data_IF_352491260789
#
_entry.id   IF_352491260789
#
_cell.length_a   1.000
_cell.length_b   1.000
_cell.length_c   1.000
_cell.angle_alpha   90.00
_cell.angle_beta   90.00
_cell.angle_gamma   90.00
#
_symmetry.space_group_name_H-M   'P 1'
#
loop_
_entity.id
_entity.type
_entity.pdbx_description
1 polymer ?
#
# COMPACT_ATOMS: atom_id res chain seq x y z
N UNK A 1 -26.74 52.20 4.25
CA UNK A 1 -27.26 51.70 5.26
C UNK A 1 -27.44 49.92 4.34
N UNK A 2 -27.24 48.75 5.41
CA UNK A 2 -27.43 47.42 4.50
C UNK A 2 -25.84 47.33 3.93
N UNK A 3 -24.53 47.13 4.23
CA UNK A 3 -24.81 46.01 5.37
C UNK A 3 -22.99 45.52 5.43
N UNK A 4 -22.01 46.38 6.64
CA UNK A 4 -21.13 44.92 6.52
C UNK A 4 -21.06 43.26 6.51
N UNK A 5 -20.25 42.27 5.94
CA UNK A 5 -20.28 41.44 6.03
C UNK A 5 -19.02 41.28 5.28
N UNK A 6 -17.48 41.74 5.91
CA UNK A 6 -16.36 40.85 5.56
C UNK A 6 -16.70 39.62 6.56
N UNK A 7 -16.57 38.47 6.13
CA UNK A 7 -15.93 37.42 6.55
C UNK A 7 -15.44 36.15 6.14
N UNK A 8 -14.10 36.38 5.57
CA UNK A 8 -13.30 35.21 5.92
C UNK A 8 -13.89 34.08 5.33
N UNK A 9 -13.47 33.95 4.26
CA UNK A 9 -12.65 32.40 3.47
C UNK A 9 -11.35 32.53 2.40
N UNK A 10 -10.21 32.53 3.50
CA UNK A 10 -9.20 32.64 3.35
C UNK A 10 -8.92 30.94 3.39
N UNK A 11 -9.28 30.13 2.32
CA UNK A 11 -9.21 28.72 1.74
C UNK A 11 -7.91 28.39 0.85
N UNK A 12 -6.69 28.65 1.82
CA UNK A 12 -5.45 28.17 1.57
C UNK A 12 -5.65 27.09 0.69
N UNK A 13 -5.67 27.20 -0.98
CA UNK A 13 -5.03 25.88 -1.75
C UNK A 13 -3.76 25.53 -1.68
N UNK A 14 -4.10 24.79 -0.35
CA UNK A 14 -2.23 24.09 0.06
C UNK A 14 -2.81 22.71 -0.28
N UNK A 15 -1.84 22.09 -1.67
CA UNK A 15 -2.09 20.55 -1.95
C UNK A 15 -3.32 20.02 -2.42
N UNK A 16 -3.35 19.26 -3.67
CA UNK A 16 -2.04 18.38 -4.18
C UNK A 16 -2.26 19.00 -5.83
N UNK A 17 -1.07 18.98 -6.42
CA UNK A 17 -0.97 17.93 -7.98
C UNK A 17 -1.47 16.53 -7.48
N UNK A 18 -2.13 16.32 -7.48
CA UNK A 18 -3.05 15.17 -7.68
C UNK A 18 -2.68 14.82 -9.45
N UNK A 19 -0.99 14.34 -9.57
CA UNK A 19 -0.53 13.94 -10.29
C UNK A 19 -1.41 12.77 -11.15
N UNK A 20 -1.90 13.02 -12.43
CA UNK A 20 -2.77 11.86 -13.61
C UNK A 20 -1.23 10.71 -13.52
N UNK A 21 -0.96 10.28 -12.24
CA UNK A 21 -0.68 8.59 -12.25
C UNK A 21 -1.71 7.70 -12.25
N UNK A 22 -1.72 7.06 -13.46
CA UNK A 22 -2.20 6.18 -14.11
C UNK A 22 -2.25 5.02 -12.51
N UNK A 23 -3.88 4.55 -12.29
CA UNK A 23 -3.84 3.74 -11.78
C UNK A 23 -3.07 2.29 -11.21
N UNK A 24 -1.73 2.69 -11.84
CA UNK A 24 -0.62 1.96 -11.42
C UNK A 24 0.41 2.09 -10.82
N UNK A 25 0.33 3.63 -10.48
CA UNK A 25 1.86 4.50 -10.00
C UNK A 25 1.30 4.89 -8.71
N UNK A 26 -0.14 4.66 -8.06
CA UNK A 26 0.00 4.53 -6.73
C UNK A 26 0.30 3.44 -6.08
N UNK A 27 -0.04 2.06 -6.62
CA UNK A 27 0.98 1.52 -5.87
C UNK A 27 2.11 0.63 -6.65
N UNK A 28 2.79 1.26 -6.90
CA UNK A 28 4.38 1.04 -7.50
C UNK A 28 4.79 2.43 -5.95
N UNK A 29 4.11 3.58 -5.87
CA UNK A 29 4.25 4.27 -4.60
C UNK A 29 4.57 4.09 -3.63
N UNK A 30 3.10 2.94 -3.43
CA UNK A 30 2.90 2.54 -1.79
C UNK A 30 4.17 1.27 -1.71
N UNK A 31 4.49 0.36 -2.57
CA UNK A 31 5.33 -0.33 -2.80
C UNK A 31 7.00 0.19 -2.20
N UNK A 32 7.13 1.49 -2.77
CA UNK A 32 8.22 2.10 -2.58
C UNK A 32 7.98 2.65 -1.01
N UNK A 33 7.27 3.28 -0.45
CA UNK A 33 6.82 3.51 0.70
C UNK A 33 7.38 2.45 1.88
N UNK A 34 6.60 1.47 1.20
CA UNK A 34 6.89 0.11 3.02
C UNK A 34 8.15 -0.41 2.45
N UNK A 35 9.31 -0.28 1.33
CA UNK A 35 10.63 -0.92 1.31
C UNK A 35 11.34 -0.12 2.19
N UNK A 36 10.83 1.93 1.73
CA UNK A 36 12.00 2.75 2.60
C UNK A 36 11.93 2.67 4.15
N UNK A 37 10.28 2.46 4.70
CA UNK A 37 9.96 1.89 5.77
C UNK A 37 10.37 0.80 6.58
N UNK A 38 10.86 -0.01 5.49
CA UNK A 38 11.55 -1.33 6.07
C UNK A 38 13.22 -1.25 6.27
N UNK A 39 13.81 -0.43 5.25
CA UNK A 39 15.04 0.50 5.56
C UNK A 39 15.59 1.13 6.59
N UNK A 40 14.20 2.10 6.79
CA UNK A 40 14.79 2.75 8.42
C UNK A 40 14.56 2.16 9.24
N UNK A 41 13.85 1.20 9.52
CA UNK A 41 13.12 0.47 10.68
C UNK A 41 13.78 -0.66 11.23
N UNK A 42 14.90 -1.18 10.01
CA UNK A 42 15.89 -1.96 9.80
C UNK A 42 15.57 -3.38 9.50
N UNK A 43 16.41 -4.72 10.10
CA UNK A 43 15.69 -6.11 9.73
C UNK A 43 15.24 -6.15 11.22
N UNK A 44 14.58 -7.43 10.71
CA UNK A 44 13.59 -8.18 11.95
C UNK A 44 11.92 -7.17 12.49
N UNK A 45 11.99 -6.17 11.91
CA UNK A 45 10.96 -4.80 12.14
C UNK A 45 9.75 -5.68 11.35
N UNK A 46 8.48 -4.94 12.09
CA UNK A 46 7.19 -5.67 11.25
C UNK A 46 7.10 -5.39 9.78
N UNK A 47 7.55 -4.14 9.49
CA UNK A 47 7.89 -3.28 8.33
C UNK A 47 9.03 -3.69 7.12
N UNK A 48 10.20 -5.15 8.38
CA UNK A 48 10.63 -4.95 7.43
C UNK A 48 10.21 -6.43 6.87
N UNK A 49 9.25 -7.24 7.54
CA UNK A 49 8.52 -8.62 7.55
C UNK A 49 7.33 -8.11 6.34
N UNK A 50 6.65 -6.78 6.41
CA UNK A 50 5.63 -6.88 5.08
C UNK A 50 6.41 -6.40 4.04
N UNK A 51 7.32 -5.66 4.10
CA UNK A 51 7.92 -5.73 2.36
C UNK A 51 8.71 -6.91 2.19
N UNK A 52 9.10 -8.05 2.95
CA UNK A 52 9.14 -9.47 2.46
C UNK A 52 8.19 -9.74 1.99
N UNK A 53 6.95 -9.93 2.46
CA UNK A 53 5.68 -10.32 2.21
C UNK A 53 4.90 -9.28 0.76
N UNK A 54 5.53 -7.99 0.69
CA UNK A 54 5.43 -7.84 -0.32
C UNK A 54 6.08 -8.28 -1.89
N UNK A 55 7.65 -8.24 -1.39
CA UNK A 55 8.73 -8.59 -2.64
C UNK A 55 8.24 -10.10 -2.79
N UNK A 56 7.81 -11.02 -2.00
CA UNK A 56 7.35 -12.41 -2.18
C UNK A 56 5.76 -12.18 -3.17
N UNK A 57 5.14 -11.44 -3.20
CA UNK A 57 4.20 -11.35 -3.68
C UNK A 57 4.50 -11.11 -5.21
N UNK A 58 5.41 -10.18 -5.31
CA UNK A 58 6.28 -9.48 -6.41
C UNK A 58 6.90 -10.83 -7.95
N UNK A 59 7.38 -11.70 -6.88
CA UNK A 59 8.03 -12.35 -7.28
C UNK A 59 6.53 -14.01 -7.74
N UNK A 60 5.94 -13.81 -7.09
CA UNK A 60 4.60 -14.77 -7.64
C UNK A 60 3.66 -14.53 -8.60
N UNK A 61 3.20 -13.19 -8.98
CA UNK A 61 2.44 -12.67 -9.89
C UNK A 61 2.91 -11.51 -10.33
N UNK A 62 3.95 -11.12 -10.26
CA UNK A 62 4.40 -10.02 -11.40
C UNK A 62 3.80 -8.37 -10.57
N UNK A 63 5.11 -7.76 -11.09
CA UNK A 63 4.85 -5.94 -11.17
C UNK A 63 3.44 -5.55 -10.97
N UNK A 64 2.91 -5.30 -11.78
CA UNK A 64 1.29 -5.37 -12.65
C UNK A 64 0.27 -5.73 -11.45
N UNK A 65 -0.05 -6.87 -10.67
CA UNK A 65 -0.62 -7.56 -10.36
C UNK A 65 -0.87 -7.12 -8.58
N UNK A 66 0.92 -7.10 -8.33
CA UNK A 66 0.93 -6.55 -7.15
C UNK A 66 0.72 -4.86 -7.14
N UNK A 67 0.76 -4.07 -8.16
CA UNK A 67 0.68 -2.75 -7.47
C UNK A 67 -0.65 -2.84 -7.32
N UNK A 68 -1.61 -3.60 -8.42
CA UNK A 68 -3.19 -3.68 -8.62
C UNK A 68 -3.55 -3.85 -7.18
N UNK A 69 -3.31 -4.85 -6.50
CA UNK A 69 -3.38 -5.77 -5.57
C UNK A 69 -3.46 -4.17 -4.26
N UNK A 70 -2.09 -3.74 -4.02
CA UNK A 70 -1.22 -2.81 -3.24
C UNK A 70 -2.73 -1.19 -2.93
N UNK A 71 -3.13 -1.19 -4.64
CA UNK A 71 -3.96 -0.09 -4.64
C UNK A 71 -5.46 -0.46 -4.08
N UNK A 72 -5.72 -1.75 -4.39
CA UNK A 72 -7.33 -2.22 -3.69
C UNK A 72 -6.83 -2.29 -2.37
N UNK A 73 -6.09 -3.19 -1.65
CA UNK A 73 -5.64 -3.15 -0.07
C UNK A 73 -5.74 -1.46 0.15
N UNK A 74 -5.17 -0.62 -0.27
CA UNK A 74 -5.22 0.83 0.30
C UNK A 74 -6.79 1.46 0.27
N UNK A 75 -7.52 1.19 -0.68
CA UNK A 75 -8.62 1.77 -1.16
C UNK A 75 -10.04 1.13 0.02
N UNK A 76 -9.56 -0.46 0.58
CA UNK A 76 -9.87 -1.17 1.38
C UNK A 76 -9.93 -1.04 2.33
N UNK A 77 -8.61 -0.23 3.04
CA UNK A 77 -8.46 -0.49 4.57
C UNK A 77 -7.72 -1.96 4.95
N UNK A 78 -7.09 -2.78 3.96
CA UNK A 78 -6.34 -3.29 3.75
C UNK A 78 -4.90 -3.88 3.45
N UNK A 79 -4.45 -4.80 4.09
CA UNK A 79 -2.80 -5.35 3.50
C UNK A 79 -2.61 -6.72 2.93
N UNK A 80 -1.82 -7.15 2.06
CA UNK A 80 -1.42 -8.16 1.28
C UNK A 80 -0.73 -9.27 2.34
N UNK A 81 -1.60 -10.38 2.57
CA UNK A 81 -0.91 -11.38 3.24
C UNK A 81 -0.65 -12.54 1.82
N UNK A 82 0.63 -12.96 2.56
CA UNK A 82 0.90 -14.36 1.73
C UNK A 82 0.11 -15.91 2.29
N UNK A 83 -0.67 -16.64 1.47
CA UNK A 83 -1.01 -17.78 2.45
C UNK A 83 -0.26 -18.96 1.86
N UNK A 84 0.02 -19.90 3.07
CA UNK A 84 0.67 -21.08 2.65
C UNK A 84 -0.43 -21.85 2.35
N UNK A 85 -0.45 -23.07 1.37
CA UNK A 85 -1.18 -23.99 1.41
C UNK A 85 -0.57 -25.25 2.41
N UNK A 86 -2.07 -25.27 3.29
CA UNK A 86 -1.88 -26.11 4.35
C UNK A 86 -1.47 -27.22 4.41
N UNK A 87 -0.79 -28.24 3.27
CA UNK A 87 -0.28 -29.52 3.16
C UNK A 87 1.56 -29.42 3.94
N UNK A 88 1.09 -29.72 4.90
CA UNK A 88 2.59 -30.13 6.09
C UNK A 88 3.77 -30.74 5.48
N UNK A 89 3.80 -31.45 3.75
CA UNK A 89 4.11 -31.72 3.15
C UNK A 89 4.72 -31.06 2.12
N UNK A 90 3.89 -30.66 1.26
CA UNK A 90 4.75 -29.31 0.68
C UNK A 90 5.43 -28.51 1.17
N UNK A 91 6.91 -28.30 0.55
CA UNK A 91 7.62 -27.35 0.78
C UNK A 91 7.21 -26.17 0.73
N UNK A 92 7.40 -25.15 2.39
CA UNK A 92 7.25 -23.45 2.42
C UNK A 92 6.45 -22.87 0.98
N UNK A 93 6.27 -22.93 0.54
CA UNK A 93 6.25 -21.80 -0.83
C UNK A 93 4.64 -21.25 -0.68
N UNK A 94 4.88 -20.24 -0.28
CA UNK A 94 3.24 -19.44 -0.50
C UNK A 94 2.57 -19.94 -2.11
N UNK A 95 1.34 -20.05 -1.47
CA UNK A 95 0.42 -20.44 -2.71
C UNK A 95 -0.10 -19.43 -3.03
N UNK A 96 -0.81 -18.77 -2.01
CA UNK A 96 -2.09 -17.09 -2.96
C UNK A 96 -1.60 -16.29 -1.96
N UNK A 97 -1.88 -15.08 -2.44
CA UNK A 97 -2.09 -13.71 -1.93
C UNK A 97 -3.40 -13.35 -1.61
N UNK A 98 -3.47 -12.75 -0.31
CA UNK A 98 -4.93 -12.71 -0.22
C UNK A 98 -5.10 -11.13 0.79
N UNK A 99 -5.79 -10.60 0.73
CA UNK A 99 -6.23 -8.84 0.84
C UNK A 99 -6.51 -9.57 2.92
N UNK A 100 -6.25 -9.06 4.00
CA UNK A 100 -6.55 -9.28 5.33
C UNK A 100 -6.62 -7.22 6.06
N UNK A 101 -7.41 -7.34 6.77
CA UNK A 101 -7.71 -5.95 7.49
C UNK A 101 -6.39 -5.94 7.89
N UNK A 102 -6.48 -4.74 8.12
CA UNK A 102 -5.03 -3.66 8.82
C UNK A 102 -5.50 -3.88 10.21
N UNK A 103 -4.99 -4.90 11.00
CA UNK A 103 -5.04 -5.60 12.55
C UNK A 103 -3.82 -3.97 13.07
#
# INVERSE_FOLDING_TARGET
MIGAILSKLNLTSTFLTKTNKTAMGKGKDLFGHYNDLAKAKGPESEESKYAGVLFQALLMVGERRVFELLEEADETGKKLKLETSGDANSSDRPASIVLVDKN
#
